data_IF_484534919102
#
_entry.id   IF_484534919102
#
_cell.length_a   1.000
_cell.length_b   1.000
_cell.length_c   1.000
_cell.angle_alpha   90.00
_cell.angle_beta   90.00
_cell.angle_gamma   90.00
#
_symmetry.space_group_name_H-M   'P 1'
#
loop_
_entity.id
_entity.type
_entity.pdbx_description
1 polymer ?
#
# COMPACT_ATOMS: atom_id res chain seq x y z
N UNK A 1 -27.27 9.19 -0.66
CA UNK A 1 -27.41 10.18 -1.76
C UNK A 1 -26.13 9.73 -2.82
N UNK A 2 -26.31 9.38 -4.15
CA UNK A 2 -25.42 9.30 -5.21
C UNK A 2 -25.04 10.61 -5.79
N UNK A 3 -23.70 10.84 -5.88
CA UNK A 3 -22.83 11.71 -6.85
C UNK A 3 -22.33 11.18 -7.73
N UNK A 4 -23.07 11.84 -9.03
CA UNK A 4 -22.10 11.50 -10.04
C UNK A 4 -21.30 13.05 -10.57
N UNK A 5 -20.14 12.85 -10.50
CA UNK A 5 -18.90 14.55 -10.75
C UNK A 5 -19.07 14.32 -12.53
N UNK A 6 -18.41 15.36 -12.77
CA UNK A 6 -17.84 15.73 -14.18
C UNK A 6 -16.27 16.36 -14.02
N UNK A 7 -15.47 16.32 -15.16
CA UNK A 7 -14.18 17.21 -15.00
C UNK A 7 -13.89 16.72 -13.94
N UNK A 8 -13.70 15.73 -13.19
CA UNK A 8 -12.23 15.46 -12.23
C UNK A 8 -11.16 15.50 -13.09
N UNK A 9 -10.85 14.87 -14.20
CA UNK A 9 -9.36 14.94 -14.53
C UNK A 9 -9.13 16.14 -15.02
N UNK A 10 -10.29 17.36 -15.50
CA UNK A 10 -9.45 18.62 -15.26
C UNK A 10 -9.33 19.48 -14.02
N UNK A 11 -9.46 18.63 -13.23
CA UNK A 11 -9.44 19.87 -11.80
C UNK A 11 -9.90 19.51 -10.77
N UNK A 12 -10.91 18.70 -10.74
CA UNK A 12 -12.38 18.04 -9.74
C UNK A 12 -13.05 19.15 -9.84
N UNK A 13 -13.80 19.72 -11.12
CA UNK A 13 -14.65 20.61 -11.07
C UNK A 13 -16.05 20.74 -10.46
N UNK A 14 -16.51 18.82 -10.91
CA UNK A 14 -18.32 18.57 -10.45
C UNK A 14 -17.64 18.67 -8.63
N UNK A 15 -17.22 18.30 -8.38
CA UNK A 15 -16.84 18.03 -6.83
C UNK A 15 -16.39 19.11 -6.29
N UNK A 16 -15.78 19.87 -6.90
CA UNK A 16 -15.45 21.48 -6.41
C UNK A 16 -17.03 22.18 -6.14
N UNK A 17 -18.00 22.51 -7.06
CA UNK A 17 -18.93 23.05 -7.57
C UNK A 17 -20.13 22.37 -6.83
N UNK A 18 -19.55 20.98 -6.51
CA UNK A 18 -21.04 20.29 -5.35
C UNK A 18 -20.61 20.66 -4.04
N UNK A 19 -19.24 20.95 -3.56
CA UNK A 19 -19.05 21.31 -2.16
C UNK A 19 -19.21 22.15 -1.95
N UNK A 20 -18.50 23.72 -2.63
CA UNK A 20 -18.76 24.94 -2.76
C UNK A 20 -20.62 25.59 -2.61
N UNK A 21 -21.25 24.51 -3.59
CA UNK A 21 -22.02 25.92 -3.85
C UNK A 21 -23.54 24.82 -3.92
N UNK A 22 -23.47 23.59 -3.82
CA UNK A 22 -24.66 22.84 -4.12
C UNK A 22 -25.57 22.65 -1.94
N UNK A 23 -26.48 23.01 -1.95
CA UNK A 23 -27.01 22.89 -0.13
C UNK A 23 -26.74 21.87 0.31
N UNK A 24 -27.44 20.50 -0.65
CA UNK A 24 -27.01 19.15 -0.04
C UNK A 24 -25.45 18.88 0.73
N UNK A 25 -24.41 19.76 -0.01
CA UNK A 25 -23.14 19.52 0.99
C UNK A 25 -23.05 19.85 2.12
N UNK A 26 -23.97 20.51 2.80
CA UNK A 26 -23.81 20.78 4.13
C UNK A 26 -24.68 19.89 4.93
N UNK A 27 -25.18 18.41 4.18
CA UNK A 27 -25.76 17.29 5.04
C UNK A 27 -25.13 15.95 4.33
N UNK A 28 -23.86 16.59 4.02
CA UNK A 28 -22.86 14.98 4.04
C UNK A 28 -21.89 15.23 4.77
N UNK A 29 -22.32 13.58 5.87
CA UNK A 29 -21.77 12.97 7.14
C UNK A 29 -20.53 12.59 6.84
N UNK A 30 -20.32 11.85 5.47
CA UNK A 30 -19.17 11.09 5.17
C UNK A 30 -19.38 10.84 3.58
N UNK A 31 -18.25 10.67 3.03
CA UNK A 31 -17.95 10.37 1.81
C UNK A 31 -17.49 9.27 1.15
N UNK A 32 -17.92 8.01 0.60
CA UNK A 32 -17.25 6.63 0.31
C UNK A 32 -17.46 7.25 -1.18
N UNK A 33 -15.89 7.04 -1.92
CA UNK A 33 -15.41 7.45 -3.30
C UNK A 33 -14.44 6.12 -3.69
N UNK A 34 -15.14 6.05 -4.70
CA UNK A 34 -14.41 4.74 -5.44
C UNK A 34 -13.78 4.89 -6.82
N UNK A 35 -12.63 4.59 -6.85
CA UNK A 35 -11.63 5.55 -7.74
C UNK A 35 -10.86 4.55 -8.78
N UNK A 36 -10.46 4.47 -9.78
CA UNK A 36 -8.97 3.30 -10.49
C UNK A 36 -8.18 3.80 -10.92
N UNK A 37 -7.45 3.96 -10.87
CA UNK A 37 -5.70 4.07 -11.30
C UNK A 37 -5.37 2.80 -11.76
N UNK A 38 -5.93 1.59 -12.42
CA UNK A 38 -5.54 0.93 -13.46
C UNK A 38 -6.59 -0.05 -13.30
N UNK A 39 -6.44 -1.33 -14.13
CA UNK A 39 -7.80 -2.16 -14.45
C UNK A 39 -7.49 -3.48 -13.88
N UNK A 40 -6.31 -3.66 -12.56
CA UNK A 40 -6.65 -4.70 -11.89
C UNK A 40 -6.06 -4.51 -10.82
N UNK A 41 -5.68 -6.02 -9.97
CA UNK A 41 -5.33 -5.79 -8.56
C UNK A 41 -6.43 -5.48 -7.29
N UNK A 42 -6.18 -5.53 -6.49
CA UNK A 42 -7.21 -5.30 -5.25
C UNK A 42 -7.54 -4.15 -5.00
N UNK A 43 -8.58 -3.92 -4.63
CA UNK A 43 -9.14 -2.76 -4.34
C UNK A 43 -8.78 -1.96 -2.74
N UNK A 44 -7.63 -1.41 -2.53
CA UNK A 44 -7.29 -0.56 -1.29
C UNK A 44 -8.33 0.30 -0.79
N UNK A 45 -8.41 -0.06 0.53
CA UNK A 45 -9.08 0.84 1.43
C UNK A 45 -8.01 1.77 1.50
N UNK A 46 -8.33 3.25 1.53
CA UNK A 46 -7.66 4.17 1.82
C UNK A 46 -8.08 5.13 3.19
N UNK A 47 -8.24 5.43 4.22
CA UNK A 47 -8.89 6.97 4.95
C UNK A 47 -8.25 8.05 4.59
N UNK A 48 -9.21 9.11 3.98
CA UNK A 48 -8.93 10.81 4.24
C UNK A 48 -9.45 11.56 5.04
N UNK A 49 -8.76 12.14 5.74
CA UNK A 49 -9.28 12.51 7.11
C UNK A 49 -8.66 14.27 7.04
N UNK A 50 -8.74 15.19 7.36
CA UNK A 50 -8.07 16.43 8.14
C UNK A 50 -7.27 16.29 9.75
N UNK A 51 -8.03 15.13 10.31
CA UNK A 51 -7.32 14.69 11.58
C UNK A 51 -7.33 13.31 12.03
N UNK A 52 -7.06 13.10 12.66
CA UNK A 52 -7.01 11.60 13.03
C UNK A 52 -8.07 10.57 12.44
N UNK A 53 -7.91 9.54 12.25
CA UNK A 53 -8.43 8.44 11.81
C UNK A 53 -9.16 7.39 12.79
N UNK A 54 -9.40 7.33 13.86
CA UNK A 54 -9.53 5.88 14.90
C UNK A 54 -11.23 5.66 14.36
N UNK A 55 -11.48 6.49 14.29
CA UNK A 55 -13.42 6.17 14.72
C UNK A 55 -14.02 6.08 13.08
N UNK A 56 -13.28 6.70 11.72
CA UNK A 56 -13.43 5.91 10.48
C UNK A 56 -12.64 4.13 10.49
N UNK A 57 -11.57 4.20 11.31
CA UNK A 57 -11.15 3.06 10.98
C UNK A 57 -11.85 1.84 11.75
N UNK A 58 -12.53 2.35 13.01
CA UNK A 58 -13.21 1.56 13.67
C UNK A 58 -14.33 1.29 12.92
N UNK A 59 -15.36 2.13 12.29
CA UNK A 59 -16.43 1.89 11.89
C UNK A 59 -16.26 1.01 9.86
N UNK A 60 -15.30 1.43 9.47
CA UNK A 60 -14.94 0.32 8.49
C UNK A 60 -14.63 -0.98 9.26
N UNK A 61 -13.77 -1.22 10.29
CA UNK A 61 -13.93 -2.76 10.77
C UNK A 61 -15.07 -3.06 11.39
N UNK A 62 -16.17 -2.38 12.40
CA UNK A 62 -17.63 -2.72 12.43
C UNK A 62 -18.24 -3.15 11.18
N UNK A 63 -18.00 -2.89 10.35
CA UNK A 63 -19.21 -2.58 8.62
C UNK A 63 -18.39 -3.86 8.16
N UNK A 64 -17.21 -4.83 8.90
CA UNK A 64 -16.84 -5.88 8.62
C UNK A 64 -16.54 -6.25 6.84
N UNK A 65 -16.54 -5.86 6.05
CA UNK A 65 -16.59 -6.36 4.59
C UNK A 65 -15.66 -7.47 4.36
N UNK A 66 -15.78 -7.83 3.12
CA UNK A 66 -15.60 -9.65 3.17
C UNK A 66 -13.84 -10.01 2.62
N UNK A 67 -13.42 -8.68 1.96
CA UNK A 67 -12.07 -8.72 2.08
C UNK A 67 -11.39 -7.85 2.35
N UNK A 68 -11.55 -7.30 3.25
CA UNK A 68 -11.01 -6.49 3.43
C UNK A 68 -9.46 -5.86 3.39
N UNK A 69 -8.93 -4.83 2.70
CA UNK A 69 -7.23 -4.45 2.70
C UNK A 69 -7.30 -3.08 2.08
N UNK A 70 -6.03 -2.66 3.35
CA UNK A 70 -5.89 -1.26 3.95
C UNK A 70 -4.84 -1.68 4.66
N UNK A 71 -4.10 -0.17 4.76
CA UNK A 71 -2.76 -0.37 5.73
C UNK A 71 -2.27 0.63 6.11
N UNK A 72 -2.21 1.35 7.46
CA UNK A 72 -1.67 2.40 7.55
C UNK A 72 -0.71 3.36 6.93
N UNK A 73 0.39 2.38 6.46
CA UNK A 73 1.88 3.00 5.63
C UNK A 73 1.02 3.28 4.04
N UNK A 74 0.14 2.53 3.80
CA UNK A 74 -0.29 2.95 2.54
C UNK A 74 -0.94 4.47 2.13
N UNK A 75 -1.80 4.66 3.23
CA UNK A 75 -2.16 6.10 3.63
C UNK A 75 -1.34 7.10 3.55
N UNK A 76 -0.44 6.57 4.32
CA UNK A 76 0.75 7.62 4.90
C UNK A 76 1.75 7.54 3.87
N UNK A 77 1.70 6.87 2.48
CA UNK A 77 2.54 6.81 1.28
C UNK A 77 1.55 8.26 0.18
N UNK A 78 0.17 7.89 0.40
CA UNK A 78 -0.46 8.04 -0.17
C UNK A 78 -0.64 9.95 0.07
N UNK A 79 -0.43 10.14 0.46
CA UNK A 79 -0.63 11.81 1.08
C UNK A 79 0.85 12.72 0.96
N UNK A 80 1.94 11.75 0.70
CA UNK A 80 3.18 12.61 0.19
C UNK A 80 2.90 12.71 -1.69
N UNK A 81 2.17 11.58 -2.05
CA UNK A 81 1.85 11.86 -3.21
C UNK A 81 0.55 13.00 -3.69
N UNK A 82 1.56 13.38 -5.28
CA UNK A 82 0.59 14.42 -5.89
C UNK A 82 -0.63 13.89 -6.69
N UNK A 83 -1.59 13.07 -5.89
CA UNK A 83 -2.64 12.96 -6.27
C UNK A 83 -3.81 13.06 -5.27
N UNK A 84 -4.74 13.49 -6.58
CA UNK A 84 -6.03 13.94 -5.81
C UNK A 84 -7.12 13.46 -6.23
N UNK A 85 -8.20 12.85 -6.04
CA UNK A 85 -9.57 12.94 -6.40
C UNK A 85 -11.03 13.63 -5.35
N UNK A 86 -11.61 13.72 -6.18
CA UNK A 86 -12.78 13.81 -5.88
C UNK A 86 -13.10 14.35 -4.09
N UNK A 87 -12.83 13.22 -3.73
CA UNK A 87 -12.47 13.32 -1.85
C UNK A 87 -12.19 14.03 -1.39
N UNK A 88 -10.69 14.71 -2.25
CA UNK A 88 -10.12 15.80 -2.17
C UNK A 88 -10.54 17.51 -1.60
N UNK A 89 -11.90 17.54 -2.46
CA UNK A 89 -12.38 18.64 -2.32
C UNK A 89 -13.37 18.76 -0.98
N UNK A 90 -13.93 17.50 -0.72
CA UNK A 90 -15.06 17.12 0.32
C UNK A 90 -14.21 17.38 1.58
N UNK A 91 -12.66 16.84 1.83
CA UNK A 91 -11.94 16.97 2.65
C UNK A 91 -11.03 18.15 3.31
N UNK A 92 -11.03 19.23 1.82
CA UNK A 92 -10.16 20.30 2.15
C UNK A 92 -11.21 21.75 2.53
N UNK A 93 -12.15 21.45 1.67
CA UNK A 93 -13.18 22.44 1.44
C UNK A 93 -14.20 22.41 2.67
N UNK A 94 -14.76 21.37 2.64
CA UNK A 94 -15.91 21.35 3.80
C UNK A 94 -15.27 20.68 5.00
N UNK A 95 -13.89 20.15 5.06
CA UNK A 95 -13.77 19.53 6.31
C UNK A 95 -14.89 17.97 6.42
N UNK A 96 -15.21 17.00 5.17
CA UNK A 96 -15.86 15.90 5.66
C UNK A 96 -14.93 15.01 5.33
N UNK A 97 -14.85 14.04 6.50
CA UNK A 97 -13.88 12.88 6.30
C UNK A 97 -14.56 11.89 4.84
N UNK A 98 -13.83 11.01 4.67
CA UNK A 98 -14.31 9.80 3.70
C UNK A 98 -12.93 8.48 3.93
N UNK A 99 -13.63 7.61 2.69
CA UNK A 99 -12.97 6.61 2.45
C UNK A 99 -13.03 6.78 0.69
N UNK A 100 -11.39 6.69 0.79
CA UNK A 100 -11.24 6.18 -0.90
C UNK A 100 -10.86 4.81 -1.44
N UNK A 101 -11.47 3.83 -2.05
CA UNK A 101 -11.32 3.16 -2.52
C UNK A 101 -10.94 2.83 -4.00
N UNK A 102 -9.38 2.20 -4.11
CA UNK A 102 -8.64 2.53 -5.34
C UNK A 102 -7.49 0.84 -5.91
N UNK A 103 -8.36 0.68 -6.73
CA UNK A 103 -7.32 -0.58 -7.28
C UNK A 103 -6.26 0.56 -8.51
N UNK A 104 -4.75 -0.37 -8.46
CA UNK A 104 -3.02 0.64 -9.33
C UNK A 104 -2.98 -0.32 -9.54
N UNK A 105 -2.79 -1.79 -9.72
CA UNK A 105 -2.71 -2.65 -10.54
C UNK A 105 -3.12 -2.93 -11.82
N UNK A 106 -2.54 -2.86 -13.22
CA UNK A 106 -1.92 -2.97 -14.55
C UNK A 106 -2.60 -1.19 -14.77
N UNK A 107 -1.83 -0.21 -13.83
CA UNK A 107 -1.70 1.15 -14.33
C UNK A 107 -0.93 1.74 -15.77
N UNK A 108 -0.54 0.58 -16.16
CA UNK A 108 0.00 0.71 -17.55
C UNK A 108 -1.17 1.28 -18.80
N UNK A 109 -2.74 0.85 -18.41
CA UNK A 109 -3.98 1.34 -19.29
C UNK A 109 -4.77 2.32 -18.97
N UNK A 110 -4.17 2.83 -17.60
CA UNK A 110 -4.66 4.46 -16.93
C UNK A 110 -4.62 5.25 -17.78
N UNK A 111 -5.44 6.42 -18.64
CA UNK A 111 -5.30 7.29 -19.43
C UNK A 111 -4.80 7.07 -20.54
N UNK A 112 -5.20 6.11 -21.14
CA UNK A 112 -4.64 5.02 -22.40
C UNK A 112 -6.01 4.84 -23.15
N UNK A 113 -6.07 4.75 -24.39
CA UNK A 113 -7.05 4.21 -25.29
C UNK A 113 -7.14 2.30 -25.09
N UNK A 114 -6.23 2.02 -24.18
CA UNK A 114 -6.12 0.62 -23.84
C UNK A 114 -7.23 0.40 -22.42
N UNK A 115 -7.63 1.56 -21.52
CA UNK A 115 -8.57 1.86 -20.67
C UNK A 115 -10.16 1.35 -21.15
N UNK A 116 -10.33 -0.03 -20.97
CA UNK A 116 -10.85 -0.70 -22.15
C UNK A 116 -11.97 -1.43 -20.76
N UNK A 117 -13.48 -1.69 -20.87
CA UNK A 117 -14.14 -2.63 -20.36
C UNK A 117 -13.73 -4.17 -20.33
N UNK A 118 -13.16 -4.47 -21.68
CA UNK A 118 -12.72 -5.81 -21.47
C UNK A 118 -11.07 -5.97 -20.91
N UNK A 119 -10.22 -4.78 -20.52
CA UNK A 119 -8.93 -5.53 -19.61
C UNK A 119 -9.52 -4.91 -18.40
N UNK A 120 -10.51 -4.63 -17.92
CA UNK A 120 -10.71 -4.49 -16.50
C UNK A 120 -11.54 -5.91 -15.77
N UNK A 121 -10.29 -6.56 -14.70
CA UNK A 121 -10.57 -7.68 -14.30
C UNK A 121 -11.86 -7.48 -13.15
N UNK A 122 -12.57 -8.59 -13.91
CA UNK A 122 -13.73 -8.91 -12.75
C UNK A 122 -13.26 -8.64 -11.31
N UNK A 123 -12.57 -9.62 -10.94
CA UNK A 123 -12.58 -10.03 -9.14
C UNK A 123 -12.36 -8.83 -8.74
N UNK A 124 -11.50 -7.49 -9.65
CA UNK A 124 -11.06 -6.29 -9.37
C UNK A 124 -11.94 -5.62 -8.71
N UNK A 125 -12.99 -5.29 -9.98
CA UNK A 125 -14.69 -4.45 -9.91
C UNK A 125 -15.35 -5.34 -8.64
N UNK A 126 -15.42 -6.52 -8.46
CA UNK A 126 -16.17 -7.30 -7.40
C UNK A 126 -15.56 -7.03 -6.00
N UNK A 127 -14.18 -6.93 -5.91
CA UNK A 127 -13.94 -6.69 -4.47
C UNK A 127 -13.69 -5.42 -4.64
N UNK A 128 -13.79 -4.55 -4.83
CA UNK A 128 -14.79 -2.72 -4.60
C UNK A 128 -15.87 -2.81 -4.36
N UNK A 129 -16.69 -4.13 -4.68
CA UNK A 129 -17.49 -3.40 -5.06
C UNK A 129 -18.13 -4.56 -3.63
N UNK A 130 -17.43 -5.45 -3.09
CA UNK A 130 -17.79 -6.03 -1.54
C UNK A 130 -17.73 -5.08 -0.49
N UNK A 131 -17.38 -3.37 -1.20
CA UNK A 131 -17.05 -2.79 0.06
C UNK A 131 -18.09 -1.67 0.30
N UNK A 132 -18.97 -1.64 -0.81
CA UNK A 132 -20.21 -1.24 -0.92
C UNK A 132 -21.30 -1.06 -0.24
N UNK A 133 -21.65 -2.34 -0.20
CA UNK A 133 -22.89 -2.90 0.36
C UNK A 133 -23.13 -2.99 2.12
N UNK A 134 -21.70 -3.53 2.40
CA UNK A 134 -21.20 -3.75 3.89
C UNK A 134 -21.08 -2.21 4.70
N UNK A 135 -20.36 -1.25 3.87
CA UNK A 135 -20.14 0.33 4.60
C UNK A 135 -21.71 1.16 4.91
N UNK A 136 -22.47 0.83 2.96
CA UNK A 136 -23.68 1.18 3.53
C UNK A 136 -24.56 1.22 4.00
N UNK A 137 -24.59 -0.30 4.91
CA UNK A 137 -25.48 -0.92 5.64
C UNK A 137 -25.29 -0.82 6.85
N UNK A 138 -23.52 -0.42 7.48
CA UNK A 138 -23.51 0.00 8.66
C UNK A 138 -23.26 1.23 9.14
N UNK A 139 -23.08 2.39 7.92
CA UNK A 139 -22.86 3.65 8.20
C UNK A 139 -24.60 4.63 7.66
N UNK A 140 -25.46 3.55 7.43
CA UNK A 140 -26.76 4.21 7.44
C UNK A 140 -27.76 4.23 8.58
N UNK A 141 -26.98 3.69 9.61
CA UNK A 141 -27.36 3.30 10.89
C UNK A 141 -26.65 4.47 11.80
N UNK A 142 -25.10 4.54 11.61
CA UNK A 142 -24.59 4.95 12.39
C UNK A 142 -24.08 6.56 12.67
N UNK A 143 -23.75 7.12 13.85
CA UNK A 143 -23.87 8.14 13.69
C UNK A 143 -22.91 8.77 13.35
N UNK A 144 -22.87 9.71 12.02
CA UNK A 144 -22.21 10.08 11.43
C UNK A 144 -21.22 11.42 11.57
N UNK A 145 -22.30 12.02 12.80
CA UNK A 145 -21.46 13.07 13.18
C UNK A 145 -20.43 13.29 14.41
N UNK A 146 -20.50 11.92 14.85
CA UNK A 146 -19.07 11.16 15.63
C UNK A 146 -17.85 10.26 15.02
N UNK A 147 -18.12 10.72 13.53
CA UNK A 147 -16.46 10.10 13.18
C UNK A 147 -15.05 10.86 13.12
N UNK A 148 -15.74 11.93 13.14
CA UNK A 148 -14.44 13.02 13.29
C UNK A 148 -13.27 12.45 14.75
N UNK A 149 -12.44 12.18 14.63
CA UNK A 149 -11.73 11.50 16.05
C UNK A 149 -10.02 13.17 15.66
N UNK A 150 -9.23 12.88 16.95
CA UNK A 150 -7.76 13.63 17.06
C UNK A 150 -6.93 12.52 16.94
N UNK A 151 -7.32 11.34 17.16
CA UNK A 151 -6.71 9.83 17.37
C UNK A 151 -6.07 9.10 16.43
N UNK A 152 -5.24 8.83 16.32
CA UNK A 152 -5.11 7.96 15.03
C UNK A 152 -4.74 6.33 15.11
N UNK A 153 -5.36 5.35 14.93
CA UNK A 153 -4.78 3.89 14.61
C UNK A 153 -4.07 3.61 13.75
N UNK A 154 -3.17 2.63 13.97
CA UNK A 154 -2.15 2.29 13.34
C UNK A 154 -3.38 0.67 12.54
N UNK A 155 -3.33 0.46 11.58
CA UNK A 155 -4.45 -0.67 10.96
C UNK A 155 -3.50 -1.33 9.70
N UNK A 156 -4.09 -2.45 10.14
CA UNK A 156 -3.11 -3.64 8.35
C UNK A 156 -3.93 -5.04 9.01
N UNK A 157 -3.90 -5.29 7.30
CA UNK A 157 -4.62 -6.34 7.41
C UNK A 157 -3.66 -7.69 7.73
N UNK A 158 -4.02 -9.05 8.31
CA UNK A 158 -3.71 -10.13 8.64
C UNK A 158 -4.70 -10.91 8.42
N UNK A 159 -3.88 -12.47 7.84
CA UNK A 159 -4.40 -13.68 7.16
C UNK A 159 -5.67 -14.05 8.63
N UNK A 160 -6.95 -14.66 8.01
CA UNK A 160 -7.68 -14.59 8.80
C UNK A 160 -8.32 -13.87 9.90
N UNK A 161 -7.75 -13.09 10.79
CA UNK A 161 -7.94 -12.08 11.17
C UNK A 161 -8.43 -10.29 10.73
N UNK A 162 -8.94 -10.81 9.43
CA UNK A 162 -9.20 -9.41 8.72
C UNK A 162 -8.30 -8.04 9.12
N UNK A 163 -8.74 -7.35 9.50
CA UNK A 163 -7.99 -5.48 10.11
C UNK A 163 -7.76 -5.71 11.51
N UNK A 164 -6.25 -5.88 11.87
CA UNK A 164 -5.96 -5.90 13.16
C UNK A 164 -5.81 -4.00 13.29
N UNK A 165 -5.92 -3.64 14.55
CA UNK A 165 -6.09 -1.79 14.92
C UNK A 165 -5.72 -1.97 16.55
N UNK A 166 -4.38 -0.67 16.19
CA UNK A 166 -3.98 -0.31 17.51
C UNK A 166 -3.49 1.10 17.86
N UNK A 167 -3.28 1.70 19.07
CA UNK A 167 -3.20 2.86 18.84
C UNK A 167 -1.79 4.05 18.66
N UNK A 168 -1.81 4.95 17.86
CA UNK A 168 -0.54 5.45 16.73
C UNK A 168 0.51 5.52 18.24
N UNK A 169 0.01 5.75 19.19
CA UNK A 169 0.56 6.13 20.52
C UNK A 169 1.69 5.29 20.95
N UNK A 170 0.93 3.27 20.55
CA UNK A 170 2.19 2.32 21.31
C UNK A 170 3.18 2.17 20.08
N UNK A 171 3.23 2.73 19.08
CA UNK A 171 4.30 2.57 18.04
C UNK A 171 5.78 2.37 18.99
N UNK A 172 5.75 4.14 19.70
CA UNK A 172 6.94 3.96 20.15
C UNK A 172 7.31 2.88 21.44
N UNK A 173 6.85 2.98 22.21
CA UNK A 173 6.70 1.94 23.13
C UNK A 173 7.40 0.08 22.71
N UNK A 174 6.47 -0.21 21.43
CA UNK A 174 6.77 -1.48 20.70
C UNK A 174 7.78 -1.31 20.44
N UNK A 175 8.54 -0.23 19.57
CA UNK A 175 9.93 -0.37 18.94
C UNK A 175 10.56 -0.32 19.98
N UNK A 176 10.70 0.44 21.15
CA UNK A 176 11.71 0.81 22.23
C UNK A 176 11.53 -1.13 22.80
N UNK A 177 10.63 -1.77 22.90
CA UNK A 177 10.51 -2.97 23.37
C UNK A 177 11.35 -4.03 22.91
N UNK A 178 11.33 -4.07 21.16
CA UNK A 178 12.04 -4.66 20.14
C UNK A 178 13.10 -4.63 20.05
N UNK A 179 13.33 -3.34 20.33
CA UNK A 179 14.84 -3.02 20.33
C UNK A 179 15.30 -3.72 21.94
N UNK A 180 14.89 -3.82 22.84
CA UNK A 180 15.38 -3.76 24.29
C UNK A 180 15.38 -5.87 23.74
N UNK A 181 14.20 -6.40 23.45
CA UNK A 181 14.17 -7.78 23.40
C UNK A 181 15.32 -8.13 22.33
N UNK A 182 15.15 -7.54 21.25
CA UNK A 182 16.81 -7.56 20.26
C UNK A 182 18.04 -7.66 21.18
N UNK A 183 18.43 -6.74 21.67
CA UNK A 183 19.79 -6.77 22.12
C UNK A 183 20.30 -7.13 23.24
N UNK A 184 19.17 -7.96 23.84
CA UNK A 184 18.79 -8.90 25.14
C UNK A 184 19.24 -10.50 24.20
N UNK A 185 18.22 -10.92 23.37
CA UNK A 185 18.90 -11.98 22.98
C UNK A 185 20.19 -12.01 22.27
N UNK A 186 20.55 -11.12 21.46
CA UNK A 186 21.92 -10.97 20.88
C UNK A 186 23.21 -10.74 22.01
N UNK A 187 22.69 -9.71 23.24
CA UNK A 187 23.60 -10.21 24.42
C UNK A 187 23.54 -11.83 25.05
N UNK A 188 22.21 -12.31 25.19
CA UNK A 188 22.48 -13.75 25.58
C UNK A 188 22.97 -14.94 24.62
N UNK A 189 22.57 -14.80 23.55
CA UNK A 189 23.49 -15.07 22.47
C UNK A 189 25.41 -15.46 22.43
N UNK A 190 25.44 -13.93 22.54
CA UNK A 190 27.21 -14.05 23.06
C UNK A 190 27.50 -14.34 24.42
N UNK A 191 26.74 -14.71 25.36
CA UNK A 191 26.95 -14.64 26.42
C UNK A 191 27.26 -16.44 27.20
N UNK A 192 25.98 -17.01 25.79
CA UNK A 192 25.89 -18.80 25.76
C UNK A 192 26.82 -19.14 24.36
N UNK A 193 27.86 -18.05 24.16
CA UNK A 193 28.90 -18.77 23.35
C UNK A 193 28.30 -19.41 21.72
N UNK A 194 26.92 -19.27 21.67
CA UNK A 194 26.44 -19.65 20.08
C UNK A 194 26.30 -18.17 18.82
N UNK A 195 26.89 -17.36 19.39
CA UNK A 195 27.04 -16.13 18.45
C UNK A 195 28.31 -16.23 18.55
N UNK A 196 29.07 -15.92 17.07
CA UNK A 196 30.68 -16.11 16.91
C UNK A 196 31.19 -14.63 16.22
N UNK A 197 31.51 -13.38 16.54
CA UNK A 197 31.60 -12.35 15.76
C UNK A 197 31.88 -12.61 14.35
N UNK A 198 32.82 -13.21 14.27
CA UNK A 198 33.77 -13.95 12.89
C UNK A 198 33.11 -14.36 11.71
N UNK A 199 32.05 -15.43 11.94
CA UNK A 199 30.77 -15.89 11.04
C UNK A 199 29.75 -14.83 11.13
N UNK A 200 28.95 -13.74 11.98
CA UNK A 200 28.20 -12.85 11.83
C UNK A 200 29.00 -11.60 10.75
N UNK A 201 30.38 -11.44 11.01
CA UNK A 201 30.74 -10.55 10.10
C UNK A 201 31.04 -11.09 8.81
N UNK A 202 31.06 -12.34 8.37
CA UNK A 202 31.10 -12.78 7.41
C UNK A 202 29.64 -13.03 6.70
N UNK A 203 28.92 -13.70 7.45
CA UNK A 203 27.49 -13.32 7.22
C UNK A 203 26.84 -11.83 6.39
N UNK A 204 27.00 -11.19 7.45
CA UNK A 204 27.48 -9.22 6.55
C UNK A 204 27.76 -9.04 5.90
N UNK A 205 29.32 -9.08 5.53
CA UNK A 205 29.94 -8.84 4.47
C UNK A 205 29.20 -9.51 3.13
N UNK A 206 29.01 -10.94 3.55
CA UNK A 206 28.12 -11.69 2.02
C UNK A 206 26.91 -11.22 2.06
N UNK A 207 26.11 -10.94 2.68
CA UNK A 207 24.70 -9.95 2.39
C UNK A 207 25.40 -8.81 1.90
N UNK A 208 25.96 -7.59 2.43
CA UNK A 208 25.74 -6.56 1.36
C UNK A 208 26.48 -6.54 0.04
N UNK A 209 27.09 -7.87 -0.43
CA UNK A 209 27.85 -8.37 -1.23
C UNK A 209 27.05 -8.33 -2.41
N UNK A 210 26.05 -9.50 -1.80
CA UNK A 210 24.50 -10.01 -2.77
C UNK A 210 23.85 -8.84 -2.89
N UNK A 211 23.31 -8.21 -1.88
CA UNK A 211 23.13 -6.98 -1.81
C UNK A 211 22.96 -5.43 -2.96
N UNK A 212 24.69 -5.38 -2.83
CA UNK A 212 24.97 -4.06 -3.84
C UNK A 212 25.01 -5.31 -5.35
N UNK A 213 25.51 -6.36 -5.38
CA UNK A 213 25.47 -6.85 -6.95
C UNK A 213 23.88 -7.14 -7.60
N UNK A 214 23.29 -7.01 -6.63
CA UNK A 214 21.73 -7.67 -6.93
C UNK A 214 20.96 -6.07 -7.37
N UNK A 215 21.27 -5.12 -6.82
CA UNK A 215 21.14 -3.72 -6.97
C UNK A 215 21.68 -3.01 -8.49
N UNK A 216 22.99 -3.21 -8.65
CA UNK A 216 23.51 -2.82 -9.62
C UNK A 216 23.14 -3.80 -10.87
N UNK A 217 22.55 -5.20 -10.75
CA UNK A 217 22.07 -6.02 -11.67
C UNK A 217 20.71 -5.22 -12.41
N UNK A 218 20.31 -5.36 -10.95
CA UNK A 218 18.72 -4.37 -11.34
C UNK A 218 19.32 -3.01 -12.00
N UNK A 219 19.60 -2.33 -11.74
CA UNK A 219 19.57 -0.51 -12.28
C UNK A 219 20.09 -0.74 -13.63
N UNK A 220 21.27 -1.50 -14.00
CA UNK A 220 22.20 -1.75 -15.24
C UNK A 220 21.27 -2.51 -15.89
N UNK A 221 20.88 -3.43 -15.49
CA UNK A 221 19.79 -3.98 -16.48
C UNK A 221 19.11 -3.92 -17.05
N UNK A 222 18.35 -3.06 -16.04
CA UNK A 222 17.17 -2.29 -16.36
C UNK A 222 17.21 -1.52 -17.76
N UNK A 223 18.31 -0.54 -17.31
CA UNK A 223 18.96 0.36 -18.87
C UNK A 223 19.41 0.02 -19.95
N UNK A 224 19.51 -1.41 -19.51
CA UNK A 224 20.11 -2.26 -20.98
C UNK A 224 18.93 -2.75 -21.71
N UNK A 225 17.64 -3.36 -20.79
CA UNK A 225 16.65 -3.14 -21.51
C UNK A 225 15.79 -2.57 -22.36
N UNK A 226 16.12 -1.31 -21.48
CA UNK A 226 15.03 0.17 -22.40
C UNK A 226 15.84 0.01 -23.46
N UNK A 227 17.32 0.29 -23.53
CA UNK A 227 18.57 0.68 -24.58
C UNK A 227 17.81 -0.08 -25.67
N UNK A 228 17.64 -1.91 -25.36
CA UNK A 228 16.83 -2.92 -26.29
C UNK A 228 15.86 -2.42 -26.70
N UNK A 229 14.50 -1.82 -26.09
CA UNK A 229 13.58 -1.89 -26.44
C UNK A 229 12.88 -0.75 -26.51
N UNK A 230 13.33 0.22 -27.27
CA UNK A 230 13.00 1.78 -26.91
C UNK A 230 11.68 2.14 -27.18
N UNK A 231 10.63 1.29 -27.80
CA UNK A 231 9.50 1.19 -27.38
C UNK A 231 8.83 1.51 -26.26
N UNK A 232 9.15 0.81 -24.91
CA UNK A 232 9.04 1.06 -23.71
C UNK A 232 8.80 2.79 -23.38
N UNK A 233 9.80 3.84 -24.10
CA UNK A 233 9.42 5.07 -23.96
C UNK A 233 7.94 5.65 -24.10
N UNK A 234 7.34 4.84 -25.04
CA UNK A 234 6.10 5.37 -25.72
C UNK A 234 5.01 5.12 -24.23
N UNK A 235 5.32 4.00 -23.16
CA UNK A 235 4.34 3.95 -22.07
C UNK A 235 4.57 5.13 -21.15
N UNK A 236 3.26 5.55 -21.26
CA UNK A 236 3.03 6.63 -20.36
C UNK A 236 3.20 6.59 -18.71
N UNK A 237 3.14 5.72 -18.28
CA UNK A 237 3.26 5.40 -16.71
C UNK A 237 5.00 4.46 -16.70
N UNK A 238 5.95 4.19 -17.33
CA UNK A 238 6.88 3.87 -17.17
C UNK A 238 7.14 2.12 -16.93
N UNK A 239 6.21 2.11 -16.39
CA UNK A 239 5.84 0.54 -16.48
C UNK A 239 5.60 -0.27 -17.09
N UNK A 240 6.23 -1.75 -17.87
CA UNK A 240 5.60 -2.43 -19.15
C UNK A 240 4.83 -3.24 -18.78
N UNK A 241 4.16 -3.61 -20.05
CA UNK A 241 3.24 -4.67 -20.16
C UNK A 241 3.22 -6.21 -19.69
N UNK A 242 5.13 -6.32 -19.63
CA UNK A 242 5.57 -7.51 -19.19
C UNK A 242 6.04 -6.98 -18.21
N UNK A 243 5.89 -5.89 -17.19
CA UNK A 243 6.91 -5.53 -16.10
C UNK A 243 6.78 -6.78 -15.09
N UNK A 244 5.94 -7.30 -14.58
CA UNK A 244 5.52 -8.15 -13.59
C UNK A 244 6.76 -9.24 -14.21
N UNK A 245 6.67 -10.39 -15.60
CA UNK A 245 7.87 -10.92 -15.85
C UNK A 245 9.24 -10.46 -15.40
N UNK A 246 9.66 -9.23 -15.70
CA UNK A 246 10.99 -9.00 -15.37
C UNK A 246 11.09 -8.61 -14.30
N UNK A 247 10.35 -8.17 -13.46
CA UNK A 247 10.70 -8.54 -11.52
C UNK A 247 10.68 -9.84 -11.43
N UNK A 248 9.94 -10.60 -11.97
CA UNK A 248 10.50 -12.15 -11.36
C UNK A 248 11.64 -12.73 -12.05
N UNK A 249 12.00 -12.10 -13.43
CA UNK A 249 13.37 -12.68 -14.18
C UNK A 249 14.37 -12.00 -12.92
N UNK A 250 14.37 -10.67 -12.21
CA UNK A 250 15.12 -10.03 -11.73
C UNK A 250 15.54 -10.56 -9.75
N UNK A 251 14.12 -10.94 -9.72
CA UNK A 251 14.08 -11.25 -8.13
C UNK A 251 15.03 -13.10 -8.62
N UNK A 252 14.76 -14.00 -9.35
CA UNK A 252 15.46 -14.86 -9.73
C UNK A 252 17.15 -15.14 -9.91
N UNK A 253 17.13 -13.70 -10.59
CA UNK A 253 18.54 -13.26 -10.40
C UNK A 253 19.68 -13.11 -9.09
N UNK A 254 18.73 -11.90 -8.59
CA UNK A 254 18.64 -11.54 -6.91
C UNK A 254 18.82 -13.02 -6.04
N UNK A 255 18.28 -13.98 -6.22
CA UNK A 255 18.19 -15.26 -5.36
C UNK A 255 19.27 -16.09 -5.64
N UNK A 256 19.75 -16.26 -7.10
CA UNK A 256 21.08 -16.60 -7.47
C UNK A 256 21.93 -16.27 -7.00
N UNK A 257 22.48 -15.18 -6.97
CA UNK A 257 23.16 -14.09 -6.76
C UNK A 257 23.41 -14.26 -5.21
N UNK A 258 22.70 -14.31 -4.08
CA UNK A 258 22.61 -14.61 -2.61
C UNK A 258 23.08 -16.14 -2.38
N UNK A 259 22.40 -16.94 -3.52
CA UNK A 259 22.48 -18.43 -3.68
C UNK A 259 24.73 -18.49 -3.77
N UNK A 260 24.55 -17.87 -4.67
CA UNK A 260 25.74 -18.11 -5.00
C UNK A 260 26.96 -17.40 -3.69
N UNK A 261 26.92 -16.15 -3.19
CA UNK A 261 27.76 -15.15 -2.53
C UNK A 261 27.71 -16.01 -0.99
N UNK A 262 26.37 -17.19 -1.16
CA UNK A 262 26.42 -17.71 0.65
C UNK A 262 27.44 -18.93 0.20
N UNK A 263 26.98 -19.49 -1.18
CA UNK A 263 28.33 -20.57 -1.22
C UNK A 263 29.36 -20.67 -0.71
N UNK A 264 29.75 -19.33 -1.55
CA UNK A 264 31.03 -19.30 -1.13
C UNK A 264 31.67 -18.78 -0.02
N UNK A 265 30.49 -18.42 0.99
CA UNK A 265 31.18 -17.71 2.33
C UNK A 265 31.02 -18.90 3.17
N UNK A 266 29.83 -19.98 3.37
CA UNK A 266 29.60 -20.87 3.48
C UNK A 266 30.03 -22.17 3.44
N UNK A 267 31.04 -22.68 4.46
CA UNK A 267 31.43 -23.91 3.75
C UNK A 267 31.11 -25.13 5.02
N UNK A 268 30.06 -25.76 5.13
CA UNK A 268 29.36 -26.48 6.34
C UNK A 268 30.81 -27.69 6.40
N UNK A 269 31.27 -27.27 8.20
CA UNK A 269 31.98 -28.45 8.71
C UNK A 269 31.30 -29.83 8.06
N UNK A 270 31.76 -30.33 6.43
CA UNK A 270 31.76 -31.68 6.74
C UNK A 270 32.07 -32.95 8.10
N UNK A 271 31.16 -33.19 8.89
CA UNK A 271 31.90 -34.03 9.99
C UNK A 271 32.81 -35.25 9.80
N UNK A 272 34.06 -34.90 10.38
CA UNK A 272 34.93 -36.13 10.61
C UNK A 272 33.59 -37.16 11.05
N UNK A 273 33.47 -38.16 10.63
CA UNK A 273 32.81 -39.15 11.26
C UNK A 273 33.95 -40.16 11.36
#
# INVERSE_FOLDING_TARGET
MVLITDAEELGLHGADIFVNKHPWAKNVGLVLNFEARGSGGPSIMLVETNKGNANLIKGFTEANPDYPLGNSLFYSIYKMLPNDTDLTRFREDANIDGFNFAFVDDHFDYHTALDTYSRLDRNTLEHQGSYLMALLNYFSEANLSALKSIDDLVYFNVPLFKMITYPFSWILPLFILAVLVYVLLVAYGFKKRRIELKPVLRGFAAFFSAFIVSVLIGLFGWKLLLALYPQYGEILHGFTYNGHTYIAAFVCVAVAICCLVYNKVYKPKMGQV
#
